data_IF_711565674400
#
_entry.id   IF_711565674400
#
_cell.length_a   1.000
_cell.length_b   1.000
_cell.length_c   1.000
_cell.angle_alpha   90.00
_cell.angle_beta   90.00
_cell.angle_gamma   90.00
#
_symmetry.space_group_name_H-M   'P 1'
#
loop_
_entity.id
_entity.type
_entity.pdbx_description
1 polymer ?
#
# COMPACT_ATOMS: atom_id res chain seq x y z
N UNK A 1 3.68 28.06 1.68
CA UNK A 1 4.60 27.37 1.30
C UNK A 1 3.98 27.64 -0.31
N UNK A 2 5.19 27.75 -1.29
CA UNK A 2 5.48 27.50 -2.49
C UNK A 2 4.98 26.03 -3.16
N UNK A 3 4.21 25.69 -4.43
CA UNK A 3 4.69 24.26 -5.05
C UNK A 3 5.72 23.89 -4.72
N UNK A 4 5.99 22.47 -3.80
CA UNK A 4 7.29 22.15 -3.98
C UNK A 4 7.41 20.58 -4.02
N UNK A 5 8.50 20.18 -4.47
CA UNK A 5 8.26 18.60 -4.75
C UNK A 5 9.52 18.33 -3.82
N UNK A 6 9.35 16.92 -2.70
CA UNK A 6 10.02 16.63 -2.29
C UNK A 6 10.68 15.17 -2.05
N UNK A 7 11.90 15.17 -2.56
CA UNK A 7 11.99 13.37 -3.36
C UNK A 7 12.56 13.10 -2.02
N UNK A 8 12.32 11.65 -1.99
CA UNK A 8 12.70 10.29 -0.92
C UNK A 8 11.90 9.52 -0.46
N UNK A 9 12.47 9.02 0.29
CA UNK A 9 11.61 8.14 1.06
C UNK A 9 10.53 8.99 2.10
N UNK A 10 8.69 8.92 1.81
CA UNK A 10 8.57 9.57 2.67
C UNK A 10 8.43 9.20 4.56
N UNK A 11 8.61 8.03 4.63
CA UNK A 11 8.95 7.78 5.84
C UNK A 11 10.49 9.19 6.37
N UNK A 12 10.88 9.20 5.82
CA UNK A 12 12.14 10.54 5.72
C UNK A 12 11.72 12.02 5.56
N UNK A 13 10.83 12.16 4.38
CA UNK A 13 10.86 13.36 4.14
C UNK A 13 9.61 14.52 4.92
N UNK A 14 8.63 13.42 4.96
CA UNK A 14 7.10 13.93 6.01
C UNK A 14 8.12 14.38 7.44
N UNK A 15 9.15 13.93 8.39
CA UNK A 15 9.66 14.67 9.44
C UNK A 15 10.06 16.07 9.53
N UNK A 16 10.60 16.03 7.42
CA UNK A 16 10.80 17.75 7.50
C UNK A 16 10.26 18.58 7.02
N UNK A 17 8.99 18.04 7.17
CA UNK A 17 7.73 19.14 7.04
C UNK A 17 7.51 20.27 8.31
N UNK A 18 7.67 21.45 7.89
CA UNK A 18 8.09 22.63 9.03
C UNK A 18 6.39 23.13 8.92
N UNK A 19 5.70 23.13 8.05
CA UNK A 19 3.98 23.41 7.94
C UNK A 19 2.84 22.42 8.24
N UNK A 20 1.88 23.05 8.60
CA UNK A 20 0.70 22.32 8.76
C UNK A 20 -0.25 22.21 7.39
N UNK A 21 -0.37 21.36 6.74
CA UNK A 21 -1.24 20.69 5.87
C UNK A 21 -2.77 20.38 6.12
N UNK A 22 -3.67 21.10 5.62
CA UNK A 22 -4.86 20.77 6.20
C UNK A 22 -5.44 19.30 5.52
N UNK A 23 -5.23 18.94 4.35
CA UNK A 23 -5.55 17.48 3.62
C UNK A 23 -4.03 17.32 3.09
N UNK A 24 -4.18 15.58 3.22
CA UNK A 24 -3.75 14.41 2.53
C UNK A 24 -4.55 13.79 1.42
N UNK A 25 -4.10 13.53 0.22
CA UNK A 25 -4.80 12.47 -0.30
C UNK A 25 -3.35 11.94 -1.25
N UNK A 26 -3.73 10.81 -1.32
CA UNK A 26 -2.75 9.76 -1.54
C UNK A 26 -3.20 7.84 -1.80
N UNK A 27 -2.86 7.38 -3.01
CA UNK A 27 -2.31 5.94 -3.12
C UNK A 27 -1.21 5.48 -2.94
N UNK A 28 -0.98 4.99 -1.82
CA UNK A 28 -0.41 4.07 -1.29
C UNK A 28 0.67 2.68 -2.37
N UNK A 29 1.38 2.03 -2.12
CA UNK A 29 1.68 0.92 -2.81
C UNK A 29 0.58 -0.26 -2.44
N UNK A 30 -0.02 -0.65 -3.25
CA UNK A 30 -1.08 -1.65 -3.12
C UNK A 30 -0.06 -3.52 -2.34
N UNK A 31 -0.25 -3.99 -1.71
CA UNK A 31 -0.39 -4.72 -0.98
C UNK A 31 0.04 -6.04 -2.36
N UNK A 32 1.03 -6.39 -2.21
CA UNK A 32 1.70 -7.87 -3.73
C UNK A 32 1.75 -7.28 -4.93
N UNK A 33 1.59 -5.98 -5.33
CA UNK A 33 0.59 -5.27 -6.50
C UNK A 33 1.96 -5.49 -7.86
N UNK A 34 3.21 -4.59 -7.22
CA UNK A 34 4.32 -4.08 -7.95
C UNK A 34 5.27 -3.88 -7.36
N UNK A 35 6.64 -4.51 -7.78
CA UNK A 35 7.51 -4.35 -7.45
C UNK A 35 8.34 -2.98 -8.24
N UNK A 36 8.73 -2.33 -7.52
CA UNK A 36 9.51 -0.88 -8.26
C UNK A 36 11.20 -1.11 -8.63
N UNK A 37 11.35 -2.31 -8.10
CA UNK A 37 13.27 -2.24 -7.83
C UNK A 37 13.74 -1.93 -7.39
N UNK A 38 13.15 -1.62 -6.11
CA UNK A 38 14.18 -0.74 -4.88
C UNK A 38 14.58 -1.73 -3.84
N UNK A 39 14.59 -0.90 -3.06
CA UNK A 39 15.45 -2.10 -2.09
C UNK A 39 14.75 -2.54 -1.10
N UNK A 40 14.85 -3.61 -0.32
CA UNK A 40 14.37 -4.50 0.85
C UNK A 40 13.31 -3.99 1.32
N UNK A 41 13.34 -3.06 1.82
CA UNK A 41 12.30 -1.72 2.79
C UNK A 41 10.81 -1.24 2.04
N UNK A 42 10.92 -1.74 0.27
CA UNK A 42 9.95 -1.25 -0.50
C UNK A 42 8.28 -1.96 0.28
N UNK A 43 7.85 -0.56 0.36
CA UNK A 43 6.39 -0.79 1.35
C UNK A 43 5.20 -1.55 0.33
N UNK A 44 4.65 -2.37 0.59
CA UNK A 44 3.38 -3.22 -0.92
C UNK A 44 4.31 -4.92 -0.72
N UNK A 45 5.82 -4.87 -0.23
CA UNK A 45 6.38 -6.09 -0.32
C UNK A 45 6.51 -7.20 0.64
N UNK A 46 5.40 -6.65 1.62
CA UNK A 46 5.72 -7.31 3.13
C UNK A 46 5.44 -9.07 3.25
N UNK A 47 5.56 -9.58 3.83
CA UNK A 47 5.42 -11.02 3.93
C UNK A 47 3.87 -11.14 4.15
N UNK A 48 3.59 -10.44 5.15
CA UNK A 48 2.07 -10.66 5.70
C UNK A 48 0.99 -9.54 5.33
N UNK A 49 -0.11 -9.03 5.20
CA UNK A 49 -0.97 -8.38 4.94
C UNK A 49 -1.29 -7.28 6.33
N UNK A 50 -0.54 -8.49 6.98
CA UNK A 50 -0.57 -7.25 8.95
C UNK A 50 0.71 -6.73 8.93
N UNK A 51 1.77 -7.13 8.36
CA UNK A 51 3.17 -6.37 8.39
C UNK A 51 2.83 -5.12 7.21
N UNK A 52 2.32 -5.38 6.34
CA UNK A 52 1.95 -3.86 5.58
C UNK A 52 1.22 -3.00 5.91
N UNK A 53 -0.09 -3.33 6.68
CA UNK A 53 -1.14 -2.38 7.45
C UNK A 53 -0.18 -1.76 8.34
N UNK A 54 0.87 -2.60 9.48
CA UNK A 54 1.79 -2.01 10.67
C UNK A 54 2.26 -0.79 9.59
N UNK A 55 3.04 -1.10 8.35
CA UNK A 55 4.07 -0.16 7.78
C UNK A 55 3.23 0.83 7.52
N UNK A 56 1.94 1.19 7.12
CA UNK A 56 0.92 1.79 6.36
C UNK A 56 0.71 2.61 7.49
N UNK A 57 0.58 2.03 8.98
CA UNK A 57 -0.15 3.01 9.68
C UNK A 57 0.81 3.97 10.60
N UNK A 58 2.35 3.19 10.41
CA UNK A 58 3.46 3.85 10.94
C UNK A 58 3.49 5.17 9.80
N UNK A 59 3.66 5.33 8.41
CA UNK A 59 3.44 6.31 7.74
C UNK A 59 2.30 7.32 8.26
N UNK A 60 1.23 6.68 8.38
CA UNK A 60 0.05 7.45 8.46
C UNK A 60 -0.08 8.14 10.00
N UNK A 61 0.71 7.85 11.03
CA UNK A 61 1.46 8.47 12.00
C UNK A 61 2.12 9.90 12.09
N UNK A 62 3.34 9.64 11.18
CA UNK A 62 3.93 10.88 10.10
C UNK A 62 3.02 12.14 9.43
N UNK A 63 2.07 11.48 8.56
CA UNK A 63 1.43 12.20 7.87
C UNK A 63 0.11 12.93 9.18
N UNK A 64 -0.82 12.33 10.02
CA UNK A 64 -1.02 13.50 11.27
C UNK A 64 -0.17 14.18 11.91
N UNK A 65 0.97 13.92 12.07
CA UNK A 65 2.31 15.11 13.14
C UNK A 65 2.30 16.03 12.01
N UNK A 66 1.95 16.27 10.52
CA UNK A 66 1.93 17.43 9.40
C UNK A 66 1.01 17.65 9.30
N UNK A 67 -0.59 17.16 9.72
CA UNK A 67 -1.96 17.46 9.27
C UNK A 67 -2.07 19.12 10.18
N UNK A 68 -2.95 19.64 10.28
CA UNK A 68 -3.73 20.32 11.12
C UNK A 68 -4.79 19.65 12.24
N UNK A 69 -5.34 20.51 12.85
CA UNK A 69 -6.03 19.12 14.43
C UNK A 69 -7.73 18.93 13.40
N UNK A 70 -7.85 19.95 12.17
CA UNK A 70 -8.77 19.70 11.42
C UNK A 70 -8.93 18.98 9.98
N UNK A 71 -7.40 18.52 9.69
CA UNK A 71 -7.33 18.29 8.90
C UNK A 71 -7.94 16.93 8.38
N UNK A 72 -7.55 16.51 6.91
CA UNK A 72 -7.88 15.39 6.92
C UNK A 72 -7.49 14.10 6.17
N UNK A 73 -7.21 12.90 5.58
CA UNK A 73 -6.74 12.20 5.15
C UNK A 73 -7.47 11.28 4.20
N UNK A 74 -7.68 11.20 2.85
CA UNK A 74 -7.90 10.68 1.96
C UNK A 74 -6.81 9.56 0.95
N UNK A 75 -7.19 8.37 1.39
CA UNK A 75 -6.97 7.00 0.72
C UNK A 75 -7.38 6.48 -0.53
N UNK A 76 -6.94 6.59 -1.70
CA UNK A 76 -6.98 5.24 -2.44
C UNK A 76 -6.02 4.01 -2.63
N UNK A 77 -7.09 2.92 -1.82
CA UNK A 77 -6.06 1.77 -1.65
C UNK A 77 -7.46 0.30 -2.39
N UNK A 78 -6.83 0.05 -3.37
CA UNK A 78 -7.71 -1.71 -3.19
C UNK A 78 -6.95 -3.27 -2.81
N UNK A 79 -8.20 -3.33 -2.71
CA UNK A 79 -7.77 -5.29 -1.98
C UNK A 79 -7.22 -5.95 -3.11
N UNK A 80 -6.25 -7.06 -2.58
CA UNK A 80 -6.01 -8.40 -3.45
C UNK A 80 -6.41 -9.75 -3.30
N UNK A 81 -6.35 -9.87 -4.11
CA UNK A 81 -6.93 -11.47 -3.72
C UNK A 81 -5.50 -12.41 -3.53
N UNK A 82 -5.76 -13.50 -2.44
CA UNK A 82 -5.20 -14.54 -2.15
C UNK A 82 -4.96 -15.46 -2.99
N UNK A 83 -3.51 -15.53 -3.39
CA UNK A 83 -3.21 -16.66 -4.45
C UNK A 83 -2.19 -17.39 -4.04
N UNK A 84 -2.19 -18.32 -3.69
CA UNK A 84 -1.35 -19.18 -3.21
C UNK A 84 -1.18 -20.58 -3.97
N UNK A 85 -0.07 -20.42 -4.43
CA UNK A 85 0.44 -21.73 -5.36
C UNK A 85 1.46 -22.46 -4.80
N UNK A 86 1.69 -23.83 -4.42
CA UNK A 86 2.64 -24.45 -4.11
C UNK A 86 3.30 -24.92 -4.88
N UNK A 87 4.37 -24.55 -5.47
CA UNK A 87 5.47 -24.99 -6.91
C UNK A 87 6.23 -23.88 -8.00
N UNK A 88 6.57 -23.87 -8.62
CA UNK A 88 7.11 -23.64 -9.31
C UNK A 88 6.53 -22.06 -9.38
N UNK A 89 6.84 -20.81 -9.16
CA UNK A 89 6.45 -19.31 -9.40
C UNK A 89 5.91 -19.18 -10.48
N UNK A 90 4.86 -18.96 -10.48
CA UNK A 90 4.03 -18.48 -11.86
C UNK A 90 4.49 -17.08 -11.94
N UNK A 91 5.25 -16.37 -12.85
CA UNK A 91 4.83 -14.70 -12.83
C UNK A 91 3.61 -14.52 -12.79
N UNK A 92 3.04 -13.10 -11.89
CA UNK A 92 2.43 -12.45 -12.31
C UNK A 92 2.07 -11.36 -13.73
N UNK A 93 1.80 -12.39 -14.70
CA UNK A 93 1.83 -12.27 -15.97
C UNK A 93 0.98 -11.59 -16.85
N UNK A 94 0.01 -11.25 -16.00
CA UNK A 94 -1.19 -10.80 -16.26
C UNK A 94 -1.57 -9.28 -16.69
N UNK A 95 -0.90 -8.08 -16.20
CA UNK A 95 -0.70 -6.94 -16.12
C UNK A 95 -0.15 -6.25 -16.81
N UNK A 96 1.20 -6.57 -17.88
CA UNK A 96 1.49 -6.09 -18.88
C UNK A 96 0.92 -6.36 -20.22
N UNK A 97 -0.39 -5.36 -20.50
CA UNK A 97 -0.03 -4.77 -21.79
C UNK A 97 1.07 -4.18 -22.17
N UNK A 98 1.59 -4.58 -23.52
CA UNK A 98 3.05 -4.56 -23.88
C UNK A 98 4.23 -4.59 -23.10
N UNK A 99 5.15 -5.30 -23.53
CA UNK A 99 6.15 -5.90 -23.56
C UNK A 99 6.69 -7.34 -23.56
N UNK A 100 7.55 -7.37 -25.00
CA UNK A 100 8.35 -8.50 -25.56
C UNK A 100 8.67 -9.38 -24.43
N UNK A 101 8.29 -10.54 -24.49
CA UNK A 101 9.05 -11.29 -23.63
C UNK A 101 10.43 -11.67 -23.03
N UNK A 102 11.32 -10.92 -23.44
CA UNK A 102 12.65 -10.88 -23.10
C UNK A 102 13.11 -10.25 -22.04
N UNK A 103 12.89 -9.54 -21.33
CA UNK A 103 13.53 -8.25 -20.17
C UNK A 103 12.96 -8.98 -18.70
N UNK A 104 12.24 -9.56 -18.41
CA UNK A 104 11.71 -10.07 -16.62
C UNK A 104 12.56 -10.70 -16.16
N UNK A 105 13.14 -10.49 -15.73
CA UNK A 105 14.16 -11.19 -14.11
C UNK A 105 13.24 -12.36 -13.60
N UNK A 106 13.77 -13.27 -13.46
CA UNK A 106 13.17 -14.18 -13.07
C UNK A 106 12.86 -14.27 -11.55
N UNK A 107 12.96 -12.85 -10.80
CA UNK A 107 12.97 -12.31 -9.50
C UNK A 107 11.52 -12.32 -9.24
N UNK A 108 10.72 -12.04 -10.39
CA UNK A 108 8.80 -11.20 -9.96
C UNK A 108 7.92 -12.23 -9.46
N UNK A 109 8.59 -13.32 -9.19
CA UNK A 109 7.44 -14.38 -8.62
C UNK A 109 7.45 -14.71 -7.17
N UNK A 110 6.48 -13.69 -7.17
CA UNK A 110 5.77 -14.10 -5.82
C UNK A 110 5.53 -15.34 -5.32
N UNK A 111 5.71 -16.05 -4.84
CA UNK A 111 5.34 -17.32 -3.71
C UNK A 111 4.44 -16.30 -2.86
N UNK A 112 2.97 -16.72 -2.95
CA UNK A 112 1.95 -16.00 -2.01
C UNK A 112 2.67 -16.62 -0.65
N UNK A 113 3.13 -16.26 0.43
CA UNK A 113 2.71 -17.12 1.46
C UNK A 113 1.91 -17.65 1.87
N UNK A 114 1.31 -19.00 2.38
CA UNK A 114 0.73 -19.43 2.81
C UNK A 114 -0.23 -18.57 4.35
N UNK A 115 -1.22 -17.96 3.87
CA UNK A 115 -2.11 -17.37 5.08
C UNK A 115 -3.05 -17.92 5.60
N UNK A 116 -3.00 -17.77 6.39
CA UNK A 116 -3.80 -18.78 7.87
C UNK A 116 -5.31 -18.07 7.73
N UNK A 117 -6.26 -19.10 7.44
CA UNK A 117 -7.89 -18.51 7.16
C UNK A 117 -8.46 -18.38 5.83
N UNK A 118 -7.67 -17.99 5.04
CA UNK A 118 -7.78 -17.58 3.65
C UNK A 118 -7.95 -18.77 2.84
N UNK A 119 -8.83 -18.86 1.62
CA UNK A 119 -8.85 -20.35 0.71
C UNK A 119 -8.62 -19.14 -0.20
N UNK A 120 -7.86 -20.21 -1.61
CA UNK A 120 -7.77 -19.43 -2.88
C UNK A 120 -8.59 -18.55 -3.44
N UNK A 121 -8.36 -16.98 -3.69
CA UNK A 121 -9.35 -16.40 -4.53
C UNK A 121 -10.08 -15.38 -3.50
N UNK A 122 -9.99 -15.81 -2.34
CA UNK A 122 -10.76 -15.23 -1.27
C UNK A 122 -9.63 -13.81 -1.45
N UNK A 123 -10.65 -12.66 -1.03
CA UNK A 123 -10.38 -11.33 -1.25
C UNK A 123 -9.37 -11.24 0.56
N UNK A 124 -8.54 -10.56 0.59
CA UNK A 124 -8.02 -10.34 1.72
C UNK A 124 -8.15 -9.33 2.92
N UNK A 125 -8.60 -8.12 2.04
CA UNK A 125 -9.59 -7.27 2.87
C UNK A 125 -8.59 -5.99 3.51
N UNK A 126 -7.46 -5.96 2.74
CA UNK A 126 -6.31 -5.25 2.77
C UNK A 126 -7.30 -3.70 3.20
N UNK A 127 -8.26 -2.70 2.35
CA UNK A 127 -8.64 -1.29 2.82
C UNK A 127 -9.38 -1.25 3.99
N UNK A 128 -10.36 -2.69 5.00
CA UNK A 128 -10.82 -3.00 5.85
C UNK A 128 -9.92 -2.98 6.54
N UNK A 129 -8.96 -3.41 6.54
CA UNK A 129 -7.82 -3.52 7.41
C UNK A 129 -6.79 -2.76 8.31
N UNK A 130 -6.60 -1.66 6.78
CA UNK A 130 -6.03 -0.25 7.09
C UNK A 130 -7.05 0.83 7.77
N UNK A 131 -8.21 0.80 7.69
CA UNK A 131 -9.42 1.60 7.82
C UNK A 131 -9.36 1.22 9.46
N UNK A 132 -9.63 0.30 9.53
CA UNK A 132 -10.01 -0.55 11.49
C UNK A 132 -8.40 -0.18 12.20
N UNK A 133 -7.23 -0.30 11.81
CA UNK A 133 -6.02 -0.21 12.14
C UNK A 133 -5.76 1.35 12.43
N UNK A 134 -5.97 2.05 11.36
CA UNK A 134 -5.82 3.08 11.59
C UNK A 134 -6.97 4.15 12.92
N UNK A 135 -7.51 3.63 12.52
CA UNK A 135 -9.00 3.56 13.80
C UNK A 135 -8.78 3.55 14.97
N UNK A 136 -7.65 2.77 15.05
CA UNK A 136 -7.40 2.08 16.35
C UNK A 136 -6.39 2.70 16.60
N UNK A 137 -5.41 3.27 15.53
CA UNK A 137 -4.12 4.27 16.03
C UNK A 137 -4.64 5.90 16.18
N UNK A 138 -6.22 6.17 16.81
CA UNK A 138 -6.56 6.96 16.70
C UNK A 138 -6.86 8.42 15.33
N UNK A 139 -7.54 7.60 14.41
CA UNK A 139 -8.15 8.09 13.59
C UNK A 139 -9.23 8.16 13.38
N UNK A 140 -10.49 9.00 12.59
CA UNK A 140 -11.55 9.38 12.80
C UNK A 140 -11.88 8.73 11.25
N UNK A 141 -12.62 7.08 11.45
CA UNK A 141 -13.28 7.05 10.22
C UNK A 141 -14.52 7.95 9.64
N UNK A 142 -14.88 8.40 8.58
CA UNK A 142 -15.49 9.53 8.52
C UNK A 142 -16.75 8.79 7.19
N UNK A 143 -15.64 7.93 5.91
CA UNK A 143 -16.76 7.44 4.71
C UNK A 143 -15.92 6.93 4.11
N UNK A 144 -16.53 6.21 3.59
CA UNK A 144 -15.89 4.71 2.50
C UNK A 144 -16.81 5.40 0.96
N UNK A 145 -15.69 5.56 0.24
CA UNK A 145 -16.28 5.54 -1.23
C UNK A 145 -15.77 4.64 -1.88
N UNK A 146 -16.38 3.57 -2.57
CA UNK A 146 -16.34 3.09 -3.22
C UNK A 146 -16.06 3.28 -5.03
N UNK A 147 -15.08 3.81 -5.70
CA UNK A 147 -14.70 3.63 -6.78
C UNK A 147 -14.73 2.69 -8.00
N UNK A 148 -15.72 3.16 -8.44
CA UNK A 148 -16.47 2.33 -9.78
C UNK A 148 -16.14 2.04 -10.95
N UNK A 149 -15.29 1.33 -11.44
CA UNK A 149 -15.28 1.58 -13.09
C UNK A 149 -16.79 0.70 -13.30
N UNK A 150 -17.37 1.52 -14.82
CA UNK A 150 -18.00 0.70 -15.72
C UNK A 150 -17.62 -0.30 -16.47
#
# INVERSE_FOLDING_TARGET
>A
MKNTILFGDCRDTLPTIDVKARMCVTSPPYYGLRNYGGEENQIGQEDTPEQFIDNLVSVFRSVRDVLTDDGTLWVNIGDSYYNYRPGKGQALVKQSVSKTKQDLPDKCARRGNKLEGLKEKDMIGIPWMLAFALRADGWYLRQDIIWHKP
#
